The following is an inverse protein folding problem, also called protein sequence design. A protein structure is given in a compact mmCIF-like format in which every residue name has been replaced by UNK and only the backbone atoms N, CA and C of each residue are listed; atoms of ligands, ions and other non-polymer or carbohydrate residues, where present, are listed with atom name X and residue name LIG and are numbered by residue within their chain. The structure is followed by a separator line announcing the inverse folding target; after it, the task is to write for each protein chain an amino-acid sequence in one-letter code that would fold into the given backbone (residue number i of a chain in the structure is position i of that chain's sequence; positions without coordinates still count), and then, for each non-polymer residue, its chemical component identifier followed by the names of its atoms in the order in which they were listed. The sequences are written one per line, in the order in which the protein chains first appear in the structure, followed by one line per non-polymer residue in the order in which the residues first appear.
data_IF_977139692264
#
_entry.id   IF_977139692264
#
_cell.length_a   1.000
_cell.length_b   1.000
_cell.length_c   1.000
_cell.angle_alpha   90.00
_cell.angle_beta   90.00
_cell.angle_gamma   90.00
#
_symmetry.space_group_name_H-M   'P 1'
#
loop_
_entity.id
_entity.type
_entity.pdbx_description
1 polymer ?
#
# COMPACT_ATOMS: atom_id res chain seq x y z
N UNK A 1 16.24 96.53 18.79
CA UNK A 1 15.56 95.74 18.60
C UNK A 1 15.33 94.87 17.69
N UNK A 2 15.93 95.18 16.14
CA UNK A 2 15.49 94.37 14.57
C UNK A 2 17.20 93.19 15.14
N UNK A 3 17.62 93.07 16.32
CA UNK A 3 19.00 91.57 16.07
C UNK A 3 17.90 90.81 16.85
N UNK A 4 16.91 90.97 17.84
CA UNK A 4 16.13 89.96 18.67
C UNK A 4 15.06 89.44 17.83
N UNK A 5 14.42 89.95 16.59
CA UNK A 5 14.00 89.75 15.52
C UNK A 5 14.78 88.63 14.60
N UNK A 6 15.40 88.74 13.68
CA UNK A 6 16.90 88.18 12.88
C UNK A 6 16.65 86.69 13.97
N UNK A 7 17.38 86.85 15.10
CA UNK A 7 17.73 85.17 15.90
C UNK A 7 16.57 84.78 16.09
N UNK A 8 15.38 84.81 16.20
CA UNK A 8 13.70 84.35 16.39
C UNK A 8 13.26 83.96 14.28
N UNK A 9 13.37 84.24 13.75
CA UNK A 9 13.33 83.75 12.68
C UNK A 9 14.35 83.07 12.09
N UNK A 10 15.85 82.56 12.44
CA UNK A 10 16.85 81.93 12.33
C UNK A 10 16.48 80.74 12.98
N UNK A 11 15.65 80.62 14.08
CA UNK A 11 15.99 80.06 15.23
C UNK A 11 14.36 78.66 14.66
N UNK A 12 13.55 79.78 14.53
CA UNK A 12 11.76 79.09 13.42
C UNK A 12 12.57 78.19 12.35
N UNK A 13 13.24 78.89 11.46
CA UNK A 13 13.98 78.35 10.43
C UNK A 13 14.42 77.12 10.52
N UNK A 14 15.29 76.67 11.54
CA UNK A 14 16.03 75.50 12.19
C UNK A 14 15.15 74.80 12.60
N UNK A 15 14.05 75.40 13.54
CA UNK A 15 13.33 74.41 13.85
C UNK A 15 12.03 73.68 12.55
N UNK A 16 11.73 74.19 11.81
CA UNK A 16 11.08 73.93 10.44
C UNK A 16 11.91 72.47 9.71
N UNK A 17 13.02 73.29 9.62
CA UNK A 17 14.17 72.19 8.98
C UNK A 17 14.09 71.07 9.50
N UNK A 18 14.34 71.09 10.75
CA UNK A 18 14.61 69.80 11.88
C UNK A 18 13.23 69.44 12.00
N UNK A 19 12.38 69.89 12.02
CA UNK A 19 10.90 69.15 11.51
C UNK A 19 10.64 68.19 10.69
N UNK A 20 10.87 68.94 9.76
CA UNK A 20 10.49 68.65 7.94
C UNK A 20 11.42 67.16 7.69
N UNK A 21 12.98 67.45 8.63
CA UNK A 21 13.61 66.28 8.20
C UNK A 21 13.33 64.74 9.01
N UNK A 22 13.29 65.13 10.42
CA UNK A 22 12.44 63.84 11.06
C UNK A 22 11.35 63.17 10.64
N UNK A 23 10.10 64.54 10.33
CA UNK A 23 9.52 63.99 9.53
C UNK A 23 9.36 62.95 8.50
N UNK A 24 10.42 63.21 7.53
CA UNK A 24 11.11 62.48 5.94
C UNK A 24 11.71 61.11 6.86
N UNK A 25 11.92 61.23 7.76
CA UNK A 25 13.14 59.66 8.65
C UNK A 25 11.69 58.71 8.99
N UNK A 26 11.07 59.45 10.19
CA UNK A 26 9.79 58.62 10.62
C UNK A 26 8.82 58.10 9.46
N UNK A 27 8.53 58.66 8.27
CA UNK A 27 8.01 58.34 7.39
C UNK A 27 8.40 57.33 6.31
N UNK A 28 9.37 56.93 6.49
CA UNK A 28 10.00 55.55 5.90
C UNK A 28 9.24 54.92 6.08
N UNK A 29 8.25 54.10 5.30
CA UNK A 29 6.89 53.09 5.26
C UNK A 29 8.45 51.84 4.80
N UNK A 30 8.51 50.87 5.66
CA UNK A 30 8.78 49.96 5.08
C UNK A 30 8.26 49.14 4.23
N UNK A 31 9.21 48.73 3.03
CA UNK A 31 9.16 48.25 1.77
C UNK A 31 8.74 46.91 1.97
N UNK A 32 7.53 46.39 2.19
CA UNK A 32 7.17 44.87 2.49
C UNK A 32 7.75 44.13 1.03
N UNK A 33 8.79 43.58 1.32
CA UNK A 33 9.27 42.66 -0.05
C UNK A 33 8.57 41.13 -0.39
N UNK A 34 8.04 41.05 -1.10
CA UNK A 34 7.19 40.43 -1.72
C UNK A 34 8.23 38.87 -2.38
N UNK A 35 8.29 37.55 -1.87
CA UNK A 35 8.62 36.71 -2.61
C UNK A 35 7.39 35.76 -3.45
N UNK A 36 8.21 36.00 -5.11
CA UNK A 36 7.15 35.42 -5.37
C UNK A 36 7.86 34.42 -6.10
N UNK A 37 7.21 33.25 -6.48
CA UNK A 37 7.61 31.39 -7.47
C UNK A 37 6.73 32.12 -8.30
N UNK A 38 7.42 30.95 -9.63
CA UNK A 38 6.77 30.96 -11.13
C UNK A 38 5.81 30.02 -10.83
N UNK A 39 4.35 29.65 -11.62
CA UNK A 39 3.82 28.34 -11.59
C UNK A 39 4.28 27.28 -13.07
N UNK A 40 5.09 26.37 -12.54
CA UNK A 40 5.25 25.99 -13.55
C UNK A 40 4.18 24.48 -13.84
N UNK A 41 3.47 24.45 -15.30
CA UNK A 41 2.75 23.20 -15.22
C UNK A 41 3.12 22.07 -15.91
N UNK A 42 3.13 21.03 -15.21
CA UNK A 42 3.52 19.27 -15.81
C UNK A 42 2.85 18.51 -15.33
N UNK A 43 3.16 17.18 -15.56
CA UNK A 43 2.26 16.14 -15.44
C UNK A 43 2.39 15.36 -14.42
N UNK A 44 1.53 15.23 -13.40
CA UNK A 44 1.66 14.90 -12.20
C UNK A 44 0.87 13.76 -12.40
N UNK A 45 1.47 12.31 -12.05
CA UNK A 45 1.36 11.32 -12.54
C UNK A 45 1.05 10.59 -10.57
N UNK A 46 0.24 10.14 -10.30
CA UNK A 46 -0.27 9.48 -9.04
C UNK A 46 -1.00 8.22 -9.83
N UNK A 47 0.20 7.34 -8.84
CA UNK A 47 0.23 5.82 -9.43
C UNK A 47 -0.34 5.36 -7.69
N UNK A 48 -1.67 5.02 -8.22
CA UNK A 48 -1.63 4.05 -7.02
C UNK A 48 -1.67 3.07 -7.07
N UNK A 49 -0.64 2.45 -5.89
CA UNK A 49 -0.66 1.42 -5.52
C UNK A 49 -1.10 0.31 -4.97
N UNK A 50 -1.96 -0.85 -5.37
CA UNK A 50 -2.63 -1.53 -4.82
C UNK A 50 -2.07 -2.73 -4.68
N UNK A 51 -1.63 -3.22 -3.43
CA UNK A 51 -1.35 -4.62 -3.35
C UNK A 51 -2.18 -5.23 -2.97
N UNK A 52 -2.83 -6.71 -4.14
CA UNK A 52 -3.57 -7.82 -3.09
C UNK A 52 -3.11 -8.71 -3.57
N UNK A 53 -3.39 -9.61 -2.59
CA UNK A 53 -3.10 -11.29 -2.53
C UNK A 53 -3.43 -11.95 -3.55
N UNK A 54 -2.29 -12.64 -4.64
CA UNK A 54 -2.99 -13.69 -5.23
C UNK A 54 -3.36 -15.28 -4.92
N UNK A 55 -4.44 -15.66 -5.11
CA UNK A 55 -5.08 -16.64 -4.66
C UNK A 55 -5.60 -17.52 -5.71
N UNK A 56 -5.03 -18.79 -5.60
CA UNK A 56 -5.52 -19.69 -6.87
C UNK A 56 -6.93 -19.77 -7.30
N UNK A 57 -7.16 -19.52 -8.43
CA UNK A 57 -8.71 -20.08 -9.37
C UNK A 57 -9.33 -21.06 -8.43
N UNK A 58 -8.76 -21.72 -8.38
CA UNK A 58 -9.32 -23.64 -8.33
C UNK A 58 -8.22 -24.30 -7.01
N UNK A 59 -8.51 -24.66 -6.17
CA UNK A 59 -7.88 -25.32 -5.55
C UNK A 59 -8.78 -27.47 -5.00
N UNK A 60 -8.14 -27.93 -5.03
CA UNK A 60 -8.76 -29.16 -4.72
C UNK A 60 -7.50 -30.02 -3.70
N UNK A 61 -8.62 -30.22 -2.63
CA UNK A 61 -7.73 -31.32 -1.64
C UNK A 61 -7.71 -32.70 -1.86
N UNK A 62 -6.79 -33.22 -2.43
CA UNK A 62 -7.27 -34.61 -2.65
C UNK A 62 -6.66 -35.91 -1.01
N UNK A 63 -7.77 -36.58 -1.13
CA UNK A 63 -7.41 -37.50 0.11
C UNK A 63 -7.88 -38.30 0.00
N UNK A 64 -8.04 -39.55 0.46
CA UNK A 64 -8.20 -40.94 0.91
C UNK A 64 -10.14 -41.22 0.91
N UNK A 65 -11.03 -41.61 0.37
CA UNK A 65 -11.98 -41.68 0.78
C UNK A 65 -12.37 -42.47 1.72
N UNK A 66 -11.23 -43.88 1.66
CA UNK A 66 -11.29 -44.62 2.77
C UNK A 66 -9.90 -45.10 3.41
N UNK A 67 -10.32 -45.02 4.80
CA UNK A 67 -8.91 -45.16 5.84
C UNK A 67 -7.67 -46.45 5.90
N UNK A 68 -6.88 -46.38 5.61
CA UNK A 68 -5.86 -47.70 5.29
C UNK A 68 -4.14 -47.36 5.09
N UNK A 69 -3.32 -48.24 5.57
CA UNK A 69 -2.30 -47.82 4.71
C UNK A 69 -1.70 -47.34 3.64
N UNK A 70 -1.06 -46.74 2.90
CA UNK A 70 -0.20 -46.69 1.58
C UNK A 70 0.36 -47.68 1.36
N UNK A 71 0.08 -48.07 -0.11
CA UNK A 71 1.19 -49.14 -0.59
C UNK A 71 2.05 -48.78 -1.41
N UNK A 72 1.82 -47.64 -1.82
CA UNK A 72 2.57 -46.84 -3.16
C UNK A 72 2.23 -45.34 -3.76
N UNK A 73 3.03 -44.36 -3.96
CA UNK A 73 2.30 -43.10 -3.96
C UNK A 73 3.65 -42.87 -5.23
N UNK A 74 2.95 -42.68 -6.47
CA UNK A 74 3.04 -42.57 -7.59
C UNK A 74 3.47 -40.49 -8.10
N UNK A 75 3.33 -39.75 -7.34
CA UNK A 75 3.36 -38.32 -7.45
C UNK A 75 4.15 -37.80 -5.92
N UNK A 76 4.80 -36.45 -6.24
CA UNK A 76 5.79 -36.02 -5.71
C UNK A 76 5.50 -34.90 -5.49
N UNK A 77 6.07 -33.89 -4.57
CA UNK A 77 5.69 -32.78 -4.58
C UNK A 77 6.33 -31.89 -5.44
N UNK A 78 5.65 -30.49 -6.44
CA UNK A 78 5.10 -29.82 -7.15
C UNK A 78 5.32 -30.52 -8.39
N UNK A 79 4.80 -31.73 -8.39
CA UNK A 79 4.56 -32.46 -9.76
C UNK A 79 3.74 -31.89 -10.36
N UNK A 80 3.05 -31.72 -11.68
CA UNK A 80 2.08 -31.93 -12.57
C UNK A 80 0.75 -33.21 -12.34
N UNK A 81 0.02 -33.06 -11.82
CA UNK A 81 -0.86 -34.08 -12.31
C UNK A 81 -2.00 -33.97 -13.08
N UNK A 82 -3.10 -35.09 -13.60
CA UNK A 82 -3.68 -34.77 -14.53
C UNK A 82 -5.05 -35.55 -14.25
N UNK A 83 -6.44 -35.02 -14.44
CA UNK A 83 -7.55 -35.44 -14.63
C UNK A 83 -7.48 -36.83 -14.32
N UNK A 84 -7.51 -38.38 -13.26
CA UNK A 84 -7.90 -39.58 -13.51
C UNK A 84 -6.48 -39.65 -13.35
N UNK A 85 -5.19 -39.19 -13.38
CA UNK A 85 -4.30 -39.74 -13.07
C UNK A 85 -4.21 -40.41 -11.66
N UNK A 86 -3.22 -41.83 -11.48
CA UNK A 86 -3.08 -42.57 -10.09
C UNK A 86 -2.22 -42.26 -9.54
N UNK A 87 -2.76 -41.02 -8.03
CA UNK A 87 -1.79 -40.09 -7.27
C UNK A 87 -1.20 -41.34 -6.09
N UNK A 88 -1.96 -42.52 -5.73
CA UNK A 88 -1.52 -43.51 -4.52
C UNK A 88 -2.23 -44.56 -4.61
N UNK A 89 -1.97 -45.93 -4.12
CA UNK A 89 -2.53 -47.25 -4.01
C UNK A 89 -2.49 -47.28 -2.16
N UNK A 90 -3.66 -47.52 -2.11
CA UNK A 90 -4.06 -48.17 -0.30
C UNK A 90 -3.62 -49.46 -0.26
N UNK A 91 -3.39 -49.95 0.96
CA UNK A 91 -3.22 -51.43 1.04
C UNK A 91 -4.82 -52.00 1.31
N UNK A 92 -4.79 -52.83 0.14
CA UNK A 92 -6.30 -53.73 0.38
C UNK A 92 -6.63 -54.89 0.81
N UNK A 93 -5.83 -55.74 1.39
CA UNK A 93 -5.96 -57.21 1.60
C UNK A 93 -6.53 -57.51 2.35
N UNK A 94 -6.76 -56.29 3.19
CA UNK A 94 -8.21 -56.77 4.24
C UNK A 94 -9.30 -56.54 3.98
N UNK A 95 -9.46 -55.37 3.04
CA UNK A 95 -11.34 -55.53 1.82
C UNK A 95 -10.88 -56.61 0.88
N UNK A 96 -10.01 -56.98 0.21
CA UNK A 96 -10.23 -57.80 -0.56
C UNK A 96 -10.90 -59.18 0.34
N UNK A 97 -9.89 -59.68 1.15
CA UNK A 97 -10.52 -60.54 1.94
C UNK A 97 -12.01 -60.48 2.67
N UNK A 98 -12.28 -59.61 2.95
CA UNK A 98 -14.27 -59.49 3.44
C UNK A 98 -15.03 -59.53 2.00
N UNK A 99 -14.39 -58.70 0.80
CA UNK A 99 -14.82 -59.02 -0.05
C UNK A 99 -15.20 -60.35 -0.69
N UNK A 100 -13.95 -61.54 -0.71
CA UNK A 100 -14.30 -62.57 -1.09
C UNK A 100 -14.99 -63.41 -0.14
N UNK A 101 -15.36 -63.52 1.11
CA UNK A 101 -16.11 -63.81 2.10
C UNK A 101 -17.27 -63.64 1.74
N UNK A 102 -17.99 -62.09 1.76
CA UNK A 102 -18.81 -61.96 1.31
C UNK A 102 -19.41 -62.78 -0.27
N UNK A 103 -18.71 -63.16 -1.36
CA UNK A 103 -19.01 -63.42 -2.55
C UNK A 103 -18.70 -65.14 -1.92
N UNK A 104 -18.45 -65.81 -1.43
CA UNK A 104 -18.49 -67.22 -0.99
C UNK A 104 -19.79 -67.26 -0.29
N UNK A 105 -20.28 -66.19 0.83
CA UNK A 105 -21.86 -66.19 0.94
C UNK A 105 -22.57 -66.11 0.49
N UNK A 106 -22.72 -65.42 -0.66
CA UNK A 106 -23.65 -64.68 -2.05
C UNK A 106 -23.68 -66.12 -2.43
N UNK A 107 -22.57 -66.91 -3.43
CA UNK A 107 -22.84 -67.91 -3.54
C UNK A 107 -23.42 -69.19 -3.24
N UNK A 108 -23.11 -69.11 -1.49
CA UNK A 108 -23.68 -70.40 -0.60
C UNK A 108 -25.08 -69.95 -0.58
N UNK A 109 -25.50 -69.17 -0.68
CA UNK A 109 -27.27 -68.46 -0.21
C UNK A 109 -27.95 -68.68 -1.86
N UNK A 110 -27.01 -68.70 -3.15
CA UNK A 110 -27.88 -68.76 -4.57
C UNK A 110 -27.69 -70.19 -4.71
N UNK A 111 -27.48 -71.07 -4.37
CA UNK A 111 -26.86 -72.67 -4.37
C UNK A 111 -28.24 -73.66 -3.53
#
# INVERSE_FOLDING_TARGET
MKRKIIIGAILLILLAAAGSASFGFFTKKAKTEYLFAEITRGNLESTISSTGTLSPVTTVEVGTQVSGTLAHIYADFNDEVRRGQLLAVIDTVNLKTSVLTAKADLNRAQA
#
